data_IF_893791572809
#
_entry.id   IF_893791572809
#
_cell.length_a   1.000
_cell.length_b   1.000
_cell.length_c   1.000
_cell.angle_alpha   90.00
_cell.angle_beta   90.00
_cell.angle_gamma   90.00
#
_symmetry.space_group_name_H-M   'P 1'
#
loop_
_entity.id
_entity.type
_entity.pdbx_description
1 polymer ?
#
# COMPACT_ATOMS: atom_id res chain seq x y z
N UNK A 1 9.66 2.89 -14.86
CA UNK A 1 8.85 2.97 -13.63
C UNK A 1 7.51 2.18 -13.77
N UNK A 2 7.57 1.09 -13.57
CA UNK A 2 6.26 0.44 -13.31
C UNK A 2 5.05 0.91 -12.72
N UNK A 3 3.83 1.31 -13.34
CA UNK A 3 2.57 1.89 -12.46
C UNK A 3 2.03 0.73 -11.55
N UNK A 4 1.85 1.14 -10.76
CA UNK A 4 1.43 -0.04 -8.95
C UNK A 4 0.25 0.63 -8.93
N UNK A 5 -0.97 -0.61 -8.67
CA UNK A 5 -1.94 -0.29 -8.67
C UNK A 5 -2.33 -0.19 -6.70
N UNK A 6 -3.09 1.27 -6.90
CA UNK A 6 -3.37 1.39 -5.72
C UNK A 6 -5.13 1.99 -5.06
N UNK A 7 -4.96 2.44 -4.22
CA UNK A 7 -6.13 2.76 -3.39
C UNK A 7 -5.85 4.10 -2.79
N UNK A 8 -6.44 5.32 -2.77
CA UNK A 8 -5.75 6.15 -1.68
C UNK A 8 -7.60 7.14 -1.06
N UNK A 9 -7.66 6.89 -0.31
CA UNK A 9 -8.84 7.36 0.26
C UNK A 9 -8.72 7.73 1.81
N UNK A 10 -9.97 8.42 2.46
CA UNK A 10 -10.14 9.02 3.64
C UNK A 10 -10.22 10.36 3.72
N UNK A 11 -9.65 11.07 4.86
CA UNK A 11 -9.21 12.32 5.40
C UNK A 11 -7.97 12.82 5.19
N UNK A 12 -7.07 13.77 4.42
CA UNK A 12 -5.90 13.97 4.42
C UNK A 12 -5.08 14.99 5.82
N UNK A 13 -5.56 14.53 7.15
CA UNK A 13 -5.13 14.66 7.99
C UNK A 13 -4.28 14.14 8.74
N UNK A 14 -3.56 14.47 9.27
CA UNK A 14 -1.87 13.43 10.10
C UNK A 14 -1.18 12.88 8.73
N UNK A 15 -0.62 11.88 8.93
CA UNK A 15 0.18 10.95 8.70
C UNK A 15 -1.14 10.44 7.66
N UNK A 16 -0.30 9.70 6.53
CA UNK A 16 -0.97 8.81 5.74
C UNK A 16 -0.69 7.20 6.30
N UNK A 17 -1.40 6.42 6.21
CA UNK A 17 -1.67 4.84 7.08
C UNK A 17 -1.36 3.72 5.31
N UNK A 18 0.39 2.89 5.58
CA UNK A 18 0.07 2.41 4.31
C UNK A 18 -0.04 0.68 4.89
N UNK A 19 -1.02 0.54 3.97
CA UNK A 19 -1.32 -1.05 4.08
C UNK A 19 -0.62 -2.34 3.40
N UNK A 20 0.18 -3.12 3.88
CA UNK A 20 1.21 -4.37 3.34
C UNK A 20 0.51 -5.22 3.95
N UNK A 21 0.39 -6.03 2.39
CA UNK A 21 -1.09 -7.44 2.46
C UNK A 21 -0.86 -8.54 2.58
N UNK A 22 -1.51 -9.71 3.43
CA UNK A 22 -0.70 -10.49 3.79
C UNK A 22 -0.42 -11.69 2.31
N UNK A 23 0.06 -12.81 2.59
CA UNK A 23 0.38 -14.07 1.83
C UNK A 23 -0.66 -14.03 0.76
N UNK A 24 -0.59 -14.03 -0.86
CA UNK A 24 -1.05 -13.90 -1.56
C UNK A 24 -2.44 -12.70 -1.84
N UNK A 25 -2.84 -12.16 -1.44
CA UNK A 25 -3.83 -10.84 -0.98
C UNK A 25 -3.17 -9.70 -1.64
N UNK A 26 -4.00 -9.24 -2.22
CA UNK A 26 -4.21 -8.40 -3.14
C UNK A 26 -4.87 -6.88 -2.58
N UNK A 27 -4.35 -5.37 -2.74
CA UNK A 27 -5.71 -4.62 -2.51
C UNK A 27 -7.01 -4.84 -2.14
N UNK A 28 -7.95 -5.37 -3.11
CA UNK A 28 -9.24 -6.00 -2.95
C UNK A 28 -9.20 -6.91 -1.51
N UNK A 29 -8.12 -7.52 -0.75
CA UNK A 29 -8.64 -8.30 0.14
C UNK A 29 -8.66 -7.80 1.50
N UNK A 30 -8.55 -6.31 1.52
CA UNK A 30 -8.93 -5.16 3.13
C UNK A 30 -10.39 -5.09 3.38
N UNK A 31 -11.08 -6.02 4.09
CA UNK A 31 -11.79 -5.51 4.81
C UNK A 31 -12.55 -3.96 4.92
N UNK A 32 -13.72 -3.49 4.45
CA UNK A 32 -13.79 -1.80 4.69
C UNK A 32 -14.29 -1.89 6.19
N UNK A 33 -14.81 -2.91 6.53
CA UNK A 33 -15.02 -2.60 7.96
C UNK A 33 -13.86 -2.40 8.98
N UNK A 34 -12.74 -2.84 8.40
CA UNK A 34 -11.35 -2.11 8.88
C UNK A 34 -10.64 -0.97 8.52
N UNK A 35 -10.98 -1.12 7.16
CA UNK A 35 -10.08 0.37 6.89
C UNK A 35 -11.12 1.23 6.93
N UNK A 36 -12.31 1.71 6.58
CA UNK A 36 -13.66 2.55 6.89
C UNK A 36 -13.26 3.45 8.20
N UNK A 37 -13.21 3.03 8.96
CA UNK A 37 -12.92 3.52 10.49
C UNK A 37 -11.52 4.28 10.36
N UNK A 38 -10.79 3.63 9.84
CA UNK A 38 -9.15 3.97 9.93
C UNK A 38 -9.04 6.00 8.97
N UNK A 39 -9.63 5.46 7.79
CA UNK A 39 -9.88 6.83 6.63
C UNK A 39 -10.72 7.36 7.36
N UNK A 40 -11.26 7.25 8.29
CA UNK A 40 -12.40 8.63 8.77
C UNK A 40 -11.30 9.62 9.58
N UNK A 41 -10.56 9.23 9.64
CA UNK A 41 -9.17 10.60 10.52
C UNK A 41 -8.04 10.57 9.92
N UNK A 42 -7.50 9.84 8.93
CA UNK A 42 -6.44 9.73 8.09
C UNK A 42 -6.96 9.54 6.74
N UNK A 43 -5.38 9.32 5.86
CA UNK A 43 -5.58 8.61 4.61
C UNK A 43 -5.29 7.43 4.60
N UNK A 44 -5.69 6.59 4.28
CA UNK A 44 -5.62 5.20 4.02
C UNK A 44 -5.07 4.91 2.72
N UNK A 45 -3.99 4.25 2.59
CA UNK A 45 -3.39 3.94 1.30
C UNK A 45 -3.09 2.44 1.12
N UNK A 46 -3.96 1.49 0.36
CA UNK A 46 -3.89 0.01 0.09
C UNK A 46 -3.11 0.06 -1.24
N UNK A 47 -1.93 -0.58 -1.36
CA UNK A 47 -0.90 -0.94 -2.66
C UNK A 47 -1.06 -2.48 -2.70
N UNK A 48 -0.95 -2.51 -4.26
CA UNK A 48 0.24 -3.71 -4.33
C UNK A 48 1.26 -3.61 -4.60
N UNK A 49 1.99 -4.87 -4.30
CA UNK A 49 3.49 -4.90 -4.11
C UNK A 49 4.11 -5.86 -5.31
N UNK A 50 5.04 -5.34 -5.87
CA UNK A 50 5.87 -6.33 -7.09
C UNK A 50 5.23 -7.48 -6.94
N UNK A 51 4.48 -7.76 -8.82
CA UNK A 51 4.53 -9.15 -8.84
C UNK A 51 2.87 -9.77 -8.04
N UNK A 52 1.71 -8.95 -7.43
CA UNK A 52 0.92 -8.86 -6.39
C UNK A 52 -0.10 -8.15 -7.32
N UNK A 53 -1.02 -8.83 -7.73
CA UNK A 53 -2.37 -7.86 -8.11
C UNK A 53 -2.34 -7.47 -9.79
N UNK A 54 -2.46 -6.12 -9.50
CA UNK A 54 -1.85 -5.15 -10.91
C UNK A 54 -1.24 -4.02 -11.24
N UNK A 55 -0.64 -4.17 -12.07
CA UNK A 55 0.01 -5.01 -13.11
C UNK A 55 0.85 -5.89 -12.77
N UNK A 56 0.45 -7.32 -13.42
CA UNK A 56 1.31 -8.50 -12.89
C UNK A 56 2.57 -8.48 -13.02
N UNK A 57 3.80 -9.43 -12.60
CA UNK A 57 5.01 -9.38 -12.98
C UNK A 57 5.64 -10.26 -12.20
N UNK A 58 6.82 -9.92 -12.03
CA UNK A 58 7.73 -11.08 -11.12
C UNK A 58 7.67 -10.99 -9.51
N UNK A 59 7.23 -11.70 -8.75
CA UNK A 59 7.42 -11.31 -7.09
C UNK A 59 8.66 -11.37 -6.83
N UNK A 60 9.50 -10.13 -6.13
CA UNK A 60 10.69 -10.16 -6.31
C UNK A 60 11.09 -11.22 -4.78
N UNK A 61 12.47 -11.92 -4.73
CA UNK A 61 12.70 -13.13 -3.75
C UNK A 61 13.04 -13.33 -2.88
N UNK A 62 12.93 -11.81 -2.07
CA UNK A 62 13.14 -11.36 -0.82
C UNK A 62 11.94 -10.28 -0.08
N UNK A 63 11.74 -10.10 1.34
CA UNK A 63 11.44 -9.53 1.97
C UNK A 63 12.06 -8.09 1.73
N UNK A 64 12.98 -7.85 1.74
CA UNK A 64 13.94 -6.55 1.69
C UNK A 64 13.59 -6.06 -0.13
N UNK A 65 13.52 -6.71 -0.92
CA UNK A 65 13.30 -6.28 -2.48
C UNK A 65 11.78 -5.76 -2.26
N UNK A 66 10.93 -6.55 -1.58
CA UNK A 66 9.67 -6.22 -1.40
C UNK A 66 9.19 -4.86 -0.39
N UNK A 67 10.69 -4.62 0.26
CA UNK A 67 10.48 -3.08 0.36
C UNK A 67 10.51 -2.10 -0.01
N UNK A 68 12.16 -2.24 -0.99
CA UNK A 68 12.09 -1.48 -1.81
C UNK A 68 11.26 -0.91 -2.83
N UNK A 69 10.56 -1.97 -3.29
CA UNK A 69 9.29 -1.18 -4.20
C UNK A 69 8.30 -0.63 -2.91
N UNK A 70 8.19 -0.86 -1.86
CA UNK A 70 6.93 0.03 -1.30
C UNK A 70 7.97 1.61 -0.71
N UNK A 71 9.04 1.28 -0.70
CA UNK A 71 9.78 2.74 -0.31
C UNK A 71 9.69 3.22 -1.85
N UNK A 72 9.61 3.08 -3.00
CA UNK A 72 9.87 3.66 -4.88
C UNK A 72 8.42 3.99 -4.68
N UNK A 73 7.30 3.05 -4.25
CA UNK A 73 5.97 3.48 -4.24
C UNK A 73 5.54 5.12 -3.34
N UNK A 74 6.16 4.77 -2.25
CA UNK A 74 5.85 6.20 -1.37
C UNK A 74 6.68 7.58 -2.18
N UNK A 75 7.77 7.24 -2.59
CA UNK A 75 8.68 7.98 -3.06
C UNK A 75 8.10 8.39 -4.35
N UNK A 76 7.29 7.60 -5.36
CA UNK A 76 6.59 8.23 -6.42
C UNK A 76 5.40 8.83 -6.04
N UNK A 77 5.03 8.98 -4.81
CA UNK A 77 3.72 9.67 -4.60
C UNK A 77 4.12 11.02 -3.46
N UNK A 78 5.22 10.91 -3.14
CA UNK A 78 5.85 12.43 -2.65
C UNK A 78 6.01 12.17 -1.04
N UNK A 79 5.67 11.07 -0.62
CA UNK A 79 5.03 10.77 1.16
C UNK A 79 6.82 9.95 1.43
N UNK A 80 6.97 11.40 2.27
CA UNK A 80 8.00 11.24 3.20
C UNK A 80 8.10 10.24 4.32
N UNK A 81 6.81 10.32 5.24
CA UNK A 81 6.33 9.54 6.26
C UNK A 81 5.05 9.42 5.91
N UNK A 82 5.19 7.90 6.80
CA UNK A 82 3.87 7.06 6.98
C UNK A 82 3.99 6.64 8.34
N UNK A 83 2.89 5.62 8.45
CA UNK A 83 2.83 4.64 9.70
C UNK A 83 1.79 3.86 8.50
N UNK A 84 2.09 2.25 9.26
CA UNK A 84 2.37 1.16 8.61
C UNK A 84 1.42 -0.17 9.16
N UNK A 85 0.62 -0.52 8.09
CA UNK A 85 -0.32 -1.60 9.22
C UNK A 85 -0.05 -3.14 8.11
N UNK A 86 0.80 -4.09 8.91
CA UNK A 86 0.86 -5.77 7.83
C UNK A 86 1.18 -6.49 8.98
#
# INVERSE_FOLDING_TARGET
MALRAFRRFGKSSGLPLLFLQHFTGTLDNWDPAVTDPLAADREVILFDNAGIGRPSGDVPPTIARMAEHALAFLDGLGIGRCDIVG
#
